data_IF_149056647161
#
_entry.id   IF_149056647161
#
_cell.length_a   1.000
_cell.length_b   1.000
_cell.length_c   1.000
_cell.angle_alpha   90.00
_cell.angle_beta   90.00
_cell.angle_gamma   90.00
#
_symmetry.space_group_name_H-M   'P 1'
#
loop_
_entity.id
_entity.type
_entity.pdbx_description
1 polymer ?
#
# COMPACT_ATOMS: atom_id res chain seq x y z
N UNK A 1 -10.51 1.95 -19.24
CA UNK A 1 -9.20 2.25 -18.79
C UNK A 1 -7.96 1.93 -19.66
N UNK A 2 -7.24 3.14 -20.37
CA UNK A 2 -5.34 2.64 -21.27
C UNK A 2 -4.56 2.07 -19.78
N UNK A 3 -3.89 1.18 -20.45
CA UNK A 3 -2.20 0.82 -19.36
C UNK A 3 -2.00 1.09 -18.92
N UNK A 4 -1.53 2.97 -19.45
CA UNK A 4 -0.88 4.05 -19.08
C UNK A 4 -2.29 4.74 -18.17
N UNK A 5 -3.34 4.69 -18.61
CA UNK A 5 -4.44 5.43 -17.27
C UNK A 5 -4.05 4.13 -16.07
N UNK A 6 -3.93 3.19 -15.77
CA UNK A 6 -4.23 1.78 -15.15
C UNK A 6 -2.37 2.51 -14.10
N UNK A 7 -1.29 2.41 -14.65
CA UNK A 7 -0.18 2.64 -14.52
C UNK A 7 0.10 3.82 -13.66
N UNK A 8 0.06 5.08 -14.13
CA UNK A 8 -1.17 6.52 -13.49
C UNK A 8 -1.55 6.05 -12.41
N UNK A 9 -2.81 5.26 -11.94
CA UNK A 9 -3.42 5.33 -11.30
C UNK A 9 -2.60 4.44 -10.16
N UNK A 10 -1.74 3.38 -10.38
CA UNK A 10 -0.91 3.00 -9.54
C UNK A 10 0.19 3.65 -8.63
N UNK A 11 0.92 4.56 -9.88
CA UNK A 11 1.85 5.33 -9.16
C UNK A 11 1.44 6.28 -7.98
N UNK A 12 0.36 7.07 -8.42
CA UNK A 12 -0.34 8.03 -7.14
C UNK A 12 -0.67 7.71 -5.93
N UNK A 13 -1.49 5.94 -6.12
CA UNK A 13 -1.48 5.49 -4.84
C UNK A 13 -0.31 4.69 -4.08
N UNK A 14 0.57 4.13 -4.54
CA UNK A 14 1.98 4.43 -3.98
C UNK A 14 2.66 5.55 -3.40
N UNK A 15 2.23 6.80 -4.15
CA UNK A 15 2.80 7.95 -3.36
C UNK A 15 1.97 7.98 -2.42
N UNK A 16 0.45 8.43 -2.75
CA UNK A 16 -0.44 8.65 -1.13
C UNK A 16 0.14 7.49 -0.04
N UNK A 17 0.57 6.07 -0.30
CA UNK A 17 0.97 5.61 0.78
C UNK A 17 2.18 5.50 1.34
N UNK A 18 3.02 6.00 0.73
CA UNK A 18 4.59 6.43 1.04
C UNK A 18 5.15 4.93 0.89
N UNK A 19 5.26 4.40 0.00
CA UNK A 19 5.58 3.12 -0.70
C UNK A 19 6.91 3.50 -2.00
N UNK A 20 7.15 4.95 -1.81
CA UNK A 20 8.30 4.80 -3.29
C UNK A 20 9.32 4.30 -3.18
N UNK A 21 10.18 4.44 -1.72
CA UNK A 21 11.26 3.53 -1.99
C UNK A 21 11.19 1.65 -1.59
N UNK A 22 9.96 1.23 -1.54
CA UNK A 22 9.74 0.14 -2.31
C UNK A 22 8.96 -0.26 -3.03
N UNK A 23 9.21 0.45 -4.12
CA UNK A 23 8.52 0.20 -5.61
C UNK A 23 9.34 -0.99 -6.79
N UNK A 24 10.73 -1.38 -5.60
CA UNK A 24 11.27 -1.99 -6.88
C UNK A 24 11.87 -3.39 -6.01
N UNK A 25 10.99 -3.38 -4.67
CA UNK A 25 11.39 -4.54 -3.59
C UNK A 25 10.10 -5.66 -4.04
N UNK A 26 10.65 -6.71 -3.70
CA UNK A 26 9.75 -7.92 -3.82
C UNK A 26 9.01 -8.02 -2.89
N UNK A 27 7.64 -8.24 -2.65
CA UNK A 27 6.81 -8.37 -1.34
C UNK A 27 7.39 -9.63 -0.56
N UNK A 28 8.00 -10.03 -0.96
CA UNK A 28 8.99 -11.97 -0.45
C UNK A 28 7.40 -12.13 0.36
N UNK A 29 8.00 -13.37 1.14
CA UNK A 29 7.12 -14.05 2.22
C UNK A 29 8.65 -14.96 3.11
N UNK A 30 8.06 -15.85 3.64
CA UNK A 30 8.61 -16.72 5.08
C UNK A 30 10.02 -16.80 4.55
N UNK A 31 10.94 -16.06 4.71
CA UNK A 31 12.02 -16.55 4.88
C UNK A 31 13.12 -15.86 3.81
N UNK A 32 11.99 -14.55 3.09
CA UNK A 32 12.88 -14.28 1.91
C UNK A 32 12.79 -12.51 2.23
N UNK A 33 13.80 -12.26 2.55
CA UNK A 33 14.37 -10.76 2.65
C UNK A 33 13.54 -9.66 1.79
N UNK A 34 12.94 -8.99 2.31
CA UNK A 34 12.15 -8.43 1.45
C UNK A 34 11.12 -6.83 2.13
N UNK A 35 9.64 -6.54 1.55
CA UNK A 35 8.86 -5.56 2.33
C UNK A 35 8.62 -5.95 4.03
N UNK A 36 8.62 -4.92 4.70
CA UNK A 36 8.29 -5.26 6.42
C UNK A 36 7.21 -4.91 6.22
N UNK A 37 6.79 -5.53 7.49
CA UNK A 37 5.51 -5.82 7.78
C UNK A 37 4.01 -4.75 7.41
N UNK A 38 4.61 -3.67 7.77
CA UNK A 38 4.45 -1.87 7.69
C UNK A 38 3.85 -1.47 6.19
N UNK A 39 5.22 -2.00 5.34
CA UNK A 39 5.26 -1.87 3.85
C UNK A 39 3.94 -2.91 3.16
N UNK A 40 3.81 -3.92 4.03
CA UNK A 40 3.06 -5.15 3.38
C UNK A 40 1.41 -4.98 3.64
N UNK A 41 1.42 -4.21 4.63
CA UNK A 41 -0.38 -3.61 5.19
C UNK A 41 -0.74 -2.33 4.02
N UNK A 42 0.44 -1.40 3.81
CA UNK A 42 -0.22 -0.82 3.08
C UNK A 42 -0.11 -1.00 1.59
N UNK A 43 0.91 -2.16 1.50
CA UNK A 43 0.13 -2.56 -0.37
C UNK A 43 -0.91 -3.43 -0.23
N UNK A 44 -1.41 -4.14 0.74
CA UNK A 44 -2.65 -4.98 1.20
C UNK A 44 -3.86 -3.37 0.37
N UNK A 45 -3.51 -2.34 1.27
CA UNK A 45 -4.50 -1.68 1.46
C UNK A 45 -4.44 -0.79 -0.32
N UNK A 46 -3.41 -0.51 -0.52
CA UNK A 46 -3.49 0.05 -2.05
C UNK A 46 -3.95 -1.12 -3.07
N UNK A 47 -3.85 -2.07 -3.15
CA UNK A 47 -4.61 -3.17 -3.75
C UNK A 47 -6.51 -2.87 -4.03
N UNK A 48 -6.84 -2.40 -2.42
CA UNK A 48 -8.14 -2.41 -2.26
C UNK A 48 -8.58 -0.71 -2.64
N UNK A 49 -7.78 -0.11 -2.45
CA UNK A 49 -7.96 1.58 -2.85
C UNK A 49 -8.12 1.41 -4.62
N UNK A 50 -7.14 0.46 -5.21
CA UNK A 50 -7.26 0.59 -6.37
C UNK A 50 -7.96 0.20 -7.26
N UNK A 51 -8.89 -0.29 -6.21
CA UNK A 51 -10.47 -1.25 -7.18
C UNK A 51 -11.18 0.67 -7.45
N UNK A 52 -11.15 1.53 -6.52
CA UNK A 52 -12.12 2.71 -6.15
C UNK A 52 -13.34 2.26 -5.15
N UNK A 53 -13.32 1.54 -4.35
CA UNK A 53 -14.63 1.04 -3.85
C UNK A 53 -14.96 2.57 -3.03
N UNK A 54 -17.04 2.56 -3.34
CA UNK A 54 -17.76 3.56 -2.73
C UNK A 54 -17.39 3.47 -0.98
N UNK A 55 -16.98 2.34 -0.54
CA UNK A 55 -17.16 2.38 1.09
C UNK A 55 -16.17 1.44 1.15
N UNK A 56 -14.96 1.37 2.10
CA UNK A 56 -13.88 0.07 2.40
C UNK A 56 -14.03 -0.03 4.09
N UNK A 57 -14.28 -0.82 4.32
CA UNK A 57 -14.04 -1.90 5.71
C UNK A 57 -12.82 -2.39 6.09
N UNK A 58 -11.74 -1.21 7.20
CA UNK A 58 -10.52 -1.81 7.50
C UNK A 58 -10.77 -2.44 8.62
N UNK A 59 -10.52 -3.54 9.19
CA UNK A 59 -10.45 -4.16 10.78
C UNK A 59 -8.69 -3.89 11.10
N UNK A 60 -8.48 -3.05 11.69
CA UNK A 60 -7.76 -2.64 12.35
C UNK A 60 -6.52 -2.36 11.52
N UNK A 61 -6.50 -1.10 10.87
CA UNK A 61 -5.82 -0.68 9.76
C UNK A 61 -4.19 -0.28 10.18
N UNK A 62 -3.78 -0.19 11.52
CA UNK A 62 -3.00 0.95 12.14
C UNK A 62 -2.59 -0.52 12.81
N UNK A 63 -2.64 -1.46 13.62
CA UNK A 63 -2.19 -2.14 14.12
C UNK A 63 -0.56 -2.52 13.81
N UNK A 64 -0.27 -2.79 15.23
CA UNK A 64 1.50 -3.44 14.43
C UNK A 64 2.41 -2.32 13.93
N UNK A 65 1.76 -0.66 13.51
CA UNK A 65 2.40 0.10 12.90
C UNK A 65 3.13 1.17 13.54
N UNK A 66 4.29 2.04 13.27
CA UNK A 66 5.17 3.11 13.76
C UNK A 66 3.28 4.43 13.62
N UNK A 67 4.03 5.28 14.56
CA UNK A 67 3.27 6.65 13.93
C UNK A 67 3.14 6.95 12.53
N UNK A 68 4.51 7.06 12.40
CA UNK A 68 4.92 7.79 10.56
C UNK A 68 4.31 6.89 9.99
N UNK A 69 4.39 5.60 9.92
CA UNK A 69 3.44 4.44 8.79
C UNK A 69 1.44 4.76 9.07
N UNK A 70 1.16 4.78 10.13
CA UNK A 70 -0.03 4.74 10.00
C UNK A 70 -0.46 6.49 10.04
N UNK A 71 -0.03 7.54 9.99
CA UNK A 71 -0.39 8.50 9.22
C UNK A 71 -0.59 8.16 7.78
N UNK A 72 -0.26 7.50 7.31
CA UNK A 72 0.23 7.04 5.49
C UNK A 72 -0.86 6.40 5.20
N UNK A 73 -2.17 5.46 6.45
CA UNK A 73 -3.06 4.74 6.12
C UNK A 73 -4.50 5.36 6.43
N UNK A 74 -3.94 6.27 7.25
CA UNK A 74 -5.07 7.48 7.38
C UNK A 74 -5.35 9.10 6.84
N UNK A 75 -4.65 9.25 5.98
CA UNK A 75 -4.78 10.49 5.15
C UNK A 75 -4.43 10.33 3.94
#
# INVERSE_FOLDING_TARGET
>A
MSSSQKRGRAEITIQEMGLQDAMHTRIGGWGVKALNGGQKRRVSICIEILTRPSLLFLDEPTSGLDSATSYHVMT
#
